data_IF_803080439486
#
_entry.id   IF_803080439486
#
_cell.length_a   1.000
_cell.length_b   1.000
_cell.length_c   1.000
_cell.angle_alpha   90.00
_cell.angle_beta   90.00
_cell.angle_gamma   90.00
#
_symmetry.space_group_name_H-M   'P 1'
#
loop_
_entity.id
_entity.type
_entity.pdbx_description
1 polymer ?
#
# COMPACT_ATOMS: atom_id res chain seq x y z
N UNK A 1 19.12 -18.12 2.74
CA UNK A 1 18.52 -19.41 2.84
C UNK A 1 19.69 -19.61 4.73
N UNK A 2 19.19 -19.14 5.60
CA UNK A 2 19.92 -19.30 7.24
C UNK A 2 19.80 -20.31 7.48
N UNK A 3 18.91 -21.64 7.04
CA UNK A 3 18.47 -22.71 8.11
C UNK A 3 17.69 -22.23 9.25
N UNK A 4 16.92 -21.23 9.48
CA UNK A 4 16.45 -20.63 10.15
C UNK A 4 14.88 -21.36 10.33
N UNK A 5 14.52 -21.93 11.90
CA UNK A 5 13.16 -22.17 11.62
C UNK A 5 12.46 -20.87 11.51
N UNK A 6 11.44 -21.09 10.73
CA UNK A 6 10.16 -20.13 10.77
C UNK A 6 9.34 -20.54 11.41
N UNK A 7 8.95 -19.75 12.59
CA UNK A 7 7.82 -20.39 13.76
C UNK A 7 6.22 -19.72 13.21
N UNK A 8 6.00 -19.18 12.33
CA UNK A 8 4.69 -19.09 11.59
C UNK A 8 3.71 -17.84 11.91
N UNK A 9 2.65 -17.91 12.29
CA UNK A 9 1.99 -16.51 12.76
C UNK A 9 2.12 -16.27 14.17
N UNK A 10 2.98 -14.72 13.93
CA UNK A 10 3.60 -14.10 14.61
C UNK A 10 2.62 -14.08 16.83
N UNK A 11 1.29 -13.94 16.13
CA UNK A 11 -0.24 -13.84 17.21
C UNK A 11 0.02 -14.99 17.72
N UNK A 12 0.66 -16.20 17.07
CA UNK A 12 0.58 -17.22 17.95
C UNK A 12 2.07 -17.45 18.49
N UNK A 13 2.86 -16.87 18.60
CA UNK A 13 4.68 -16.86 19.02
C UNK A 13 4.06 -16.31 20.63
N UNK A 14 4.86 -17.22 21.56
CA UNK A 14 4.74 -17.14 23.34
C UNK A 14 5.93 -16.33 22.95
N UNK A 15 6.13 -15.13 23.66
CA UNK A 15 6.72 -13.60 23.52
C UNK A 15 7.69 -14.18 24.81
N UNK A 16 7.52 -15.16 25.45
CA UNK A 16 8.95 -15.80 26.45
C UNK A 16 9.43 -16.69 26.11
N UNK A 17 8.98 -17.39 24.80
CA UNK A 17 9.94 -18.56 24.34
C UNK A 17 10.98 -18.32 23.13
N UNK A 18 10.72 -16.52 22.88
CA UNK A 18 11.97 -15.49 21.92
C UNK A 18 12.92 -15.66 22.64
N UNK A 19 13.86 -16.16 21.91
CA UNK A 19 15.80 -15.99 22.16
C UNK A 19 16.03 -14.48 22.70
N UNK A 20 17.13 -13.87 23.65
CA UNK A 20 17.46 -12.90 23.65
C UNK A 20 18.16 -12.36 22.47
N UNK A 21 17.94 -10.81 22.16
CA UNK A 21 18.73 -10.72 20.84
C UNK A 21 18.84 -9.11 20.87
N UNK A 22 19.95 -8.62 20.60
CA UNK A 22 20.60 -7.58 20.62
C UNK A 22 19.31 -6.45 20.09
N UNK A 23 19.35 -7.07 18.36
CA UNK A 23 17.90 -5.67 17.41
C UNK A 23 16.63 -6.72 17.49
N UNK A 24 16.01 -6.14 16.86
CA UNK A 24 14.65 -6.64 16.65
C UNK A 24 14.14 -5.95 15.17
N UNK A 25 13.76 -6.62 14.22
CA UNK A 25 13.90 -6.15 12.55
C UNK A 25 12.23 -6.49 12.16
N UNK A 26 11.76 -5.84 12.21
CA UNK A 26 9.91 -6.03 11.71
C UNK A 26 9.58 -5.36 10.78
N UNK A 27 8.85 -5.60 9.71
CA UNK A 27 7.93 -4.66 9.07
C UNK A 27 6.73 -5.17 9.20
N UNK A 28 5.61 -4.53 9.52
CA UNK A 28 3.90 -4.57 9.78
C UNK A 28 2.87 -3.68 8.99
N UNK A 29 1.75 -4.32 8.94
CA UNK A 29 0.80 -3.82 8.13
C UNK A 29 0.29 -2.16 8.72
N UNK A 30 -0.07 -1.48 7.56
CA UNK A 30 -0.65 0.22 8.22
C UNK A 30 -2.22 -0.05 8.55
N UNK A 31 -2.87 -1.11 8.13
CA UNK A 31 -4.60 -1.14 8.05
C UNK A 31 -4.73 -1.11 9.29
N UNK A 32 -4.60 -1.43 10.34
CA UNK A 32 -5.02 -1.31 11.57
C UNK A 32 -5.79 -0.45 12.27
N UNK A 33 -4.95 0.63 12.50
CA UNK A 33 -4.87 1.93 12.92
C UNK A 33 -6.10 2.73 12.90
N UNK A 34 -6.54 3.05 11.53
CA UNK A 34 -7.80 3.55 11.26
C UNK A 34 -9.11 3.16 11.83
N UNK A 35 -9.27 1.76 12.66
CA UNK A 35 -10.57 2.02 13.16
C UNK A 35 -10.21 1.35 14.92
N UNK A 36 -9.01 2.19 14.84
CA UNK A 36 -9.24 1.93 16.97
C UNK A 36 -8.51 3.64 17.09
N UNK A 37 -9.57 4.58 17.17
CA UNK A 37 -10.05 5.54 18.32
C UNK A 37 -9.55 4.89 19.57
N UNK A 38 -8.37 5.12 19.92
CA UNK A 38 -7.93 5.49 21.57
C UNK A 38 -8.05 4.14 22.83
N UNK A 39 -9.15 3.29 22.49
CA UNK A 39 -9.11 2.67 23.79
C UNK A 39 -9.26 0.89 23.13
N UNK A 40 -9.73 0.43 21.59
CA UNK A 40 -10.04 -0.81 21.92
C UNK A 40 -9.00 -1.54 21.35
N UNK A 41 -7.30 -0.88 20.73
CA UNK A 41 -6.59 -2.24 20.62
C UNK A 41 -5.90 -3.15 20.44
N UNK A 42 -6.26 -3.67 21.69
CA UNK A 42 -5.87 -4.79 22.86
C UNK A 42 -6.94 -5.69 22.81
N UNK A 43 -8.09 -5.53 22.64
CA UNK A 43 -9.23 -6.80 22.27
C UNK A 43 -9.68 -6.92 21.27
N UNK A 44 -9.23 -7.05 20.26
CA UNK A 44 -9.95 -7.33 18.35
C UNK A 44 -9.37 -8.62 17.99
N UNK A 45 -9.91 -9.93 18.89
CA UNK A 45 -9.02 -11.43 18.38
C UNK A 45 -9.40 -11.67 16.92
N UNK A 46 -9.81 -10.23 16.02
CA UNK A 46 -9.20 -10.80 14.33
C UNK A 46 -8.25 -10.36 13.64
N UNK A 47 -8.00 -9.53 14.36
CA UNK A 47 -6.80 -8.34 13.65
C UNK A 47 -5.90 -8.06 14.36
N UNK A 48 -5.52 -8.63 15.52
CA UNK A 48 -4.33 -8.00 16.66
C UNK A 48 -2.99 -7.26 15.24
N UNK A 49 -3.35 -6.24 15.87
CA UNK A 49 -2.49 -5.27 15.58
C UNK A 49 -0.98 -5.54 15.49
N UNK A 50 -0.35 -6.23 14.76
CA UNK A 50 0.83 -6.70 15.11
C UNK A 50 2.04 -6.00 15.49
N UNK A 51 1.43 -4.34 15.15
CA UNK A 51 2.80 -3.17 15.97
C UNK A 51 2.48 -3.48 17.70
N UNK A 52 1.54 -3.78 18.12
CA UNK A 52 1.16 -4.41 19.48
C UNK A 52 1.88 -5.62 19.77
N UNK A 53 2.17 -6.35 19.03
CA UNK A 53 2.43 -7.58 19.06
C UNK A 53 4.32 -7.52 18.96
N UNK A 54 4.86 -6.04 18.46
CA UNK A 54 6.46 -5.44 18.36
C UNK A 54 6.51 -5.01 19.85
N UNK A 55 5.67 -4.14 19.80
CA UNK A 55 5.51 -3.73 21.31
C UNK A 55 5.92 -4.71 22.68
N UNK A 56 4.97 -5.46 22.61
CA UNK A 56 4.84 -6.79 23.38
C UNK A 56 6.37 -7.37 23.61
N UNK A 57 6.68 -7.75 22.34
CA UNK A 57 8.43 -8.44 22.52
C UNK A 57 9.44 -7.35 22.87
N UNK A 58 9.27 -6.12 22.44
CA UNK A 58 10.17 -4.93 23.12
C UNK A 58 10.35 -4.68 24.44
N UNK A 59 8.69 -4.57 25.21
CA UNK A 59 8.61 -4.99 27.10
C UNK A 59 9.59 -5.97 26.92
N UNK A 60 9.18 -6.81 26.70
CA UNK A 60 9.79 -8.29 27.36
C UNK A 60 11.15 -8.45 27.15
N UNK A 61 11.72 -8.21 26.13
CA UNK A 61 13.27 -8.38 25.73
C UNK A 61 14.38 -7.41 25.74
N UNK A 62 13.77 -5.87 25.39
CA UNK A 62 14.36 -4.79 25.52
C UNK A 62 16.01 -4.85 24.61
N UNK A 63 16.02 -5.52 23.07
CA UNK A 63 16.71 -5.75 22.25
C UNK A 63 17.67 -3.90 22.38
N UNK A 64 18.73 -3.92 22.26
CA UNK A 64 19.28 -2.64 22.32
C UNK A 64 18.82 -1.98 20.77
N UNK A 65 18.50 -2.79 19.73
CA UNK A 65 18.60 -1.71 18.35
C UNK A 65 16.67 -2.45 17.97
N UNK A 66 15.85 -1.46 17.80
CA UNK A 66 14.83 -1.61 16.79
C UNK A 66 14.93 -1.20 15.31
N UNK A 67 14.35 -1.82 14.73
CA UNK A 67 14.81 -1.69 13.10
C UNK A 67 12.88 -1.75 12.34
N UNK A 68 12.48 -0.86 12.44
CA UNK A 68 10.74 -1.37 11.57
C UNK A 68 10.92 -0.60 10.65
N UNK A 69 10.33 -1.37 9.44
CA UNK A 69 9.68 -0.49 8.05
C UNK A 69 8.25 -0.85 7.68
N UNK A 70 7.98 -0.05 6.90
CA UNK A 70 6.43 0.67 6.48
C UNK A 70 6.90 1.25 5.76
N UNK A 71 5.18 1.31 4.95
CA UNK A 71 4.68 2.50 3.60
C UNK A 71 4.80 3.61 3.92
N UNK A 72 6.12 4.31 2.89
CA UNK A 72 5.75 5.92 3.15
C UNK A 72 5.45 6.48 3.68
N UNK A 73 3.55 6.30 3.19
CA UNK A 73 1.74 6.89 3.43
C UNK A 73 1.83 6.52 5.39
N UNK A 74 2.10 5.94 5.95
CA UNK A 74 2.47 5.86 7.41
C UNK A 74 2.80 7.22 8.14
N UNK A 75 3.34 7.83 7.77
CA UNK A 75 4.16 9.04 8.33
C UNK A 75 2.40 10.30 8.01
N UNK A 76 1.63 10.53 7.08
CA UNK A 76 0.08 11.58 6.99
C UNK A 76 -0.92 10.30 6.93
N UNK A 77 -0.76 8.73 7.29
CA UNK A 77 -1.83 8.14 7.54
C UNK A 77 -2.76 8.86 8.94
N UNK A 78 -4.47 8.72 8.58
CA UNK A 78 -4.71 9.55 9.57
C UNK A 78 -4.56 11.19 10.05
N UNK A 79 -4.28 11.62 9.47
CA UNK A 79 -3.76 13.54 9.53
C UNK A 79 -1.94 13.34 10.21
N UNK A 80 -1.46 11.78 10.46
CA UNK A 80 -0.10 11.86 11.72
C UNK A 80 -0.79 11.36 12.61
N UNK A 81 -1.92 10.71 12.93
CA UNK A 81 -2.00 10.44 14.38
C UNK A 81 -1.58 8.69 14.48
N UNK A 82 -1.36 8.02 13.48
CA UNK A 82 -1.51 6.67 13.35
C UNK A 82 0.48 6.61 13.77
N UNK A 83 0.98 7.99 13.34
CA UNK A 83 2.55 7.83 13.40
C UNK A 83 3.54 8.51 14.68
N UNK A 84 2.16 9.09 14.99
CA UNK A 84 2.56 10.14 16.83
C UNK A 84 2.25 8.77 17.92
N UNK A 85 0.61 8.04 17.25
CA UNK A 85 1.07 6.89 18.27
C UNK A 85 2.11 5.46 18.47
N UNK A 86 2.52 5.46 16.90
CA UNK A 86 3.65 4.33 16.79
C UNK A 86 4.65 5.09 17.39
N UNK A 87 5.26 6.31 17.64
CA UNK A 87 6.05 6.84 18.50
C UNK A 87 5.98 7.18 19.50
N UNK A 88 4.83 7.62 20.13
CA UNK A 88 4.81 7.67 21.66
C UNK A 88 5.08 6.34 21.97
N UNK A 89 4.52 4.82 21.52
CA UNK A 89 4.69 3.91 21.86
C UNK A 89 6.07 3.56 22.40
N UNK A 90 7.29 3.67 21.36
CA UNK A 90 8.14 3.51 21.06
C UNK A 90 8.96 4.21 21.83
N UNK A 91 8.62 5.50 21.72
CA UNK A 91 9.55 6.24 22.81
C UNK A 91 9.25 5.95 24.04
N UNK A 92 8.91 5.05 25.06
CA UNK A 92 8.68 4.97 26.21
C UNK A 92 9.87 4.23 26.22
N UNK A 93 10.58 3.19 25.52
CA UNK A 93 11.62 3.02 26.13
C UNK A 93 12.75 3.52 24.77
N UNK A 94 12.67 3.63 23.95
CA UNK A 94 13.64 3.92 23.12
C UNK A 94 14.19 5.33 22.53
N UNK A 95 14.82 5.91 22.51
CA UNK A 95 15.19 7.03 21.50
C UNK A 95 15.23 6.78 19.99
N UNK A 96 14.01 7.18 19.39
CA UNK A 96 14.02 7.14 18.31
C UNK A 96 13.82 8.07 16.93
N UNK A 97 13.81 7.67 15.28
CA UNK A 97 14.65 8.43 14.61
C UNK A 97 13.98 7.60 13.19
N UNK A 98 13.45 8.88 12.23
CA UNK A 98 12.44 8.04 11.41
C UNK A 98 13.00 8.60 9.45
N UNK A 99 13.16 8.35 8.89
CA UNK A 99 12.85 8.76 7.20
C UNK A 99 12.36 8.13 6.34
N UNK A 100 12.10 8.77 5.44
CA UNK A 100 11.47 8.35 4.10
C UNK A 100 12.53 7.62 3.48
N UNK A 101 12.83 6.65 2.73
CA UNK A 101 13.84 6.16 2.06
C UNK A 101 13.70 5.66 0.42
N UNK A 102 14.30 5.72 -0.53
CA UNK A 102 13.83 4.70 -1.61
C UNK A 102 15.18 4.35 -2.19
N UNK A 103 15.78 3.36 -2.78
CA UNK A 103 16.41 2.63 -3.67
C UNK A 103 17.07 3.58 -4.50
N UNK A 104 16.59 4.48 -5.24
CA UNK A 104 16.68 5.34 -6.31
C UNK A 104 17.62 6.32 -5.44
N UNK A 105 17.42 6.79 -4.34
CA UNK A 105 18.36 7.51 -3.86
C UNK A 105 20.05 6.55 -3.31
N UNK A 106 20.08 5.86 -3.67
CA UNK A 106 21.29 5.24 -3.71
C UNK A 106 21.75 4.56 -4.76
N UNK A 107 21.43 4.74 -6.04
CA UNK A 107 21.99 4.67 -7.60
C UNK A 107 21.33 3.23 -8.21
N UNK A 108 19.98 2.62 -7.16
CA UNK A 108 19.31 1.09 -7.46
C UNK A 108 18.25 1.81 -8.52
N UNK A 109 17.83 1.12 -9.56
CA UNK A 109 16.71 1.40 -10.65
C UNK A 109 15.78 0.99 -10.10
N UNK A 110 15.34 1.68 -8.98
CA UNK A 110 13.52 0.89 -8.06
C UNK A 110 12.80 2.38 -7.20
N UNK A 111 12.20 2.63 -7.67
CA UNK A 111 11.33 3.89 -6.85
C UNK A 111 10.28 2.82 -5.88
N UNK A 112 10.77 3.01 -4.79
CA UNK A 112 10.15 1.96 -3.86
C UNK A 112 10.63 2.94 -2.16
N UNK A 113 10.27 4.02 -2.44
CA UNK A 113 9.88 4.69 -1.32
C UNK A 113 9.16 4.03 0.40
N UNK A 114 9.88 3.68 1.51
CA UNK A 114 9.45 3.32 2.66
C UNK A 114 9.94 4.06 3.81
N UNK A 115 8.73 3.86 4.64
CA UNK A 115 9.39 4.70 6.30
C UNK A 115 10.13 3.72 6.82
N UNK A 116 11.04 4.25 7.41
CA UNK A 116 12.02 3.49 8.37
C UNK A 116 12.08 4.19 9.56
N UNK A 117 12.32 3.54 10.76
CA UNK A 117 12.29 3.69 11.96
C UNK A 117 13.10 3.19 12.80
N UNK A 118 14.05 4.04 13.43
CA UNK A 118 15.36 3.19 13.86
C UNK A 118 15.56 3.53 15.24
N UNK A 119 15.64 2.55 16.24
CA UNK A 119 15.58 3.14 17.76
C UNK A 119 16.58 2.62 18.41
N UNK A 120 17.23 3.07 19.74
CA UNK A 120 17.83 2.76 20.60
C UNK A 120 17.84 2.34 21.84
N UNK A 121 17.56 1.46 22.58
CA UNK A 121 17.58 1.68 24.00
C UNK A 121 17.87 2.77 24.57
N UNK A 122 17.15 3.38 25.40
CA UNK A 122 17.89 5.12 26.50
C UNK A 122 18.68 4.29 27.24
N UNK A 123 18.63 3.58 28.18
CA UNK A 123 19.24 2.66 29.17
C UNK A 123 20.67 2.31 28.46
N UNK A 124 20.74 1.97 27.13
CA UNK A 124 21.96 2.42 26.21
C UNK A 124 22.62 3.45 25.75
N UNK A 125 22.12 4.68 26.05
CA UNK A 125 22.54 5.87 25.99
C UNK A 125 21.48 6.58 24.51
N UNK A 126 20.62 5.81 24.24
CA UNK A 126 19.83 6.36 23.18
C UNK A 126 20.58 6.27 21.56
N UNK A 127 20.27 7.13 20.74
CA UNK A 127 20.62 7.16 19.20
C UNK A 127 22.02 8.18 18.93
N UNK A 128 22.32 9.01 19.86
CA UNK A 128 23.36 9.92 19.89
C UNK A 128 23.37 10.36 18.55
N UNK A 129 24.92 10.31 18.05
CA UNK A 129 25.26 10.62 16.64
C UNK A 129 24.67 9.63 15.33
N UNK A 130 23.66 8.96 15.61
CA UNK A 130 23.47 8.07 14.34
C UNK A 130 22.31 9.26 13.18
N UNK A 131 22.89 9.34 12.29
CA UNK A 131 22.54 9.78 11.22
C UNK A 131 21.92 8.74 9.83
N UNK A 132 20.55 8.58 9.40
CA UNK A 132 20.34 8.42 8.49
C UNK A 132 21.91 8.46 7.36
N UNK A 133 21.85 7.33 6.23
CA UNK A 133 22.75 7.58 4.86
C UNK A 133 22.00 9.11 3.93
N UNK A 134 23.01 9.98 3.55
CA UNK A 134 22.55 10.94 2.64
C UNK A 134 22.11 10.56 1.41
N UNK A 135 21.07 10.80 1.13
CA UNK A 135 20.13 11.00 -0.03
C UNK A 135 20.86 11.45 -1.60
N UNK A 136 21.38 10.96 -1.98
CA UNK A 136 22.26 11.17 -3.53
C UNK A 136 21.01 11.20 -4.56
N UNK A 137 21.26 12.51 -5.27
CA UNK A 137 20.19 12.67 -6.30
C UNK A 137 20.62 12.09 -7.62
N UNK A 138 21.35 10.63 -7.66
CA UNK A 138 21.46 10.82 -9.23
C UNK A 138 20.65 10.94 -10.71
N UNK A 139 20.39 11.50 -11.23
CA UNK A 139 20.61 12.29 -12.67
C UNK A 139 20.44 10.16 -13.54
N UNK A 140 19.56 10.01 -14.12
CA UNK A 140 19.87 9.22 -15.39
C UNK A 140 19.90 7.22 -14.41
N UNK A 141 19.53 7.17 -13.71
CA UNK A 141 19.46 5.63 -13.05
C UNK A 141 18.50 5.02 -14.20
N UNK A 142 18.91 4.17 -15.02
CA UNK A 142 17.85 3.37 -15.92
C UNK A 142 18.11 1.42 -15.42
N UNK A 143 16.74 1.07 -16.01
CA UNK A 143 16.79 -0.49 -15.77
C UNK A 143 17.99 -1.10 -16.28
N UNK A 144 17.81 -0.52 -17.23
CA UNK A 144 18.81 -1.22 -18.45
C UNK A 144 20.20 -0.83 -17.87
N UNK A 145 20.77 -0.35 -16.79
CA UNK A 145 22.00 -0.46 -16.21
C UNK A 145 22.51 -1.68 -15.22
N UNK A 146 21.41 -2.55 -14.68
CA UNK A 146 21.10 -3.88 -14.26
C UNK A 146 20.46 -4.68 -15.07
N UNK A 147 20.52 -4.95 -16.14
CA UNK A 147 19.35 -5.67 -17.20
C UNK A 147 21.14 -6.64 -17.55
N UNK A 148 21.30 -7.88 -17.30
CA UNK A 148 22.17 -8.74 -17.86
C UNK A 148 22.17 -9.11 -19.56
N UNK A 149 22.24 -8.34 -20.61
CA UNK A 149 21.90 -9.25 -21.49
C UNK A 149 22.42 -10.73 -21.78
N UNK A 150 21.85 -11.51 -22.12
CA UNK A 150 21.95 -12.98 -22.41
C UNK A 150 22.44 -13.78 -21.00
N UNK A 151 21.49 -13.41 -20.10
CA UNK A 151 21.78 -14.20 -19.21
C UNK A 151 20.77 -15.42 -19.46
N UNK A 152 21.53 -16.75 -19.49
CA UNK A 152 20.40 -18.14 -19.62
C UNK A 152 19.54 -18.42 -18.30
N UNK A 153 19.29 -17.74 -17.32
CA UNK A 153 18.88 -17.72 -16.04
C UNK A 153 17.80 -16.98 -16.03
N UNK A 154 16.79 -17.01 -16.58
CA UNK A 154 15.69 -16.46 -17.18
C UNK A 154 14.44 -17.33 -16.75
N UNK A 155 13.00 -17.16 -15.85
CA UNK A 155 11.94 -17.50 -15.95
C UNK A 155 11.09 -16.97 -17.24
N UNK A 156 10.96 -18.25 -18.11
CA UNK A 156 9.88 -18.23 -18.99
C UNK A 156 8.46 -17.50 -18.36
N UNK A 157 7.75 -16.46 -19.08
CA UNK A 157 6.33 -16.80 -18.60
C UNK A 157 5.70 -17.45 -19.22
N UNK A 158 4.33 -17.74 -18.29
CA UNK A 158 2.87 -18.61 -19.10
C UNK A 158 2.42 -17.59 -20.69
N UNK A 159 2.13 -18.51 -21.42
CA UNK A 159 1.27 -18.08 -22.89
C UNK A 159 0.10 -17.12 -22.44
N UNK A 160 -0.40 -16.81 -21.09
CA UNK A 160 -1.52 -16.19 -20.55
C UNK A 160 -0.89 -14.70 -20.38
N UNK A 161 0.22 -14.61 -19.83
CA UNK A 161 1.21 -13.49 -19.30
C UNK A 161 2.03 -13.09 -20.87
N UNK A 162 2.53 -13.44 -21.21
CA UNK A 162 3.06 -12.97 -22.92
C UNK A 162 1.93 -12.48 -23.62
N UNK A 163 0.82 -13.21 -23.43
CA UNK A 163 -0.16 -12.32 -24.55
C UNK A 163 -0.88 -11.30 -23.43
N UNK A 164 -0.67 -10.85 -22.54
CA UNK A 164 -1.31 -9.58 -21.91
C UNK A 164 -0.11 -8.49 -22.12
N UNK A 165 1.10 -9.02 -22.06
CA UNK A 165 2.20 -8.57 -22.02
C UNK A 165 2.11 -7.65 -23.46
N UNK A 166 1.62 -8.55 -24.28
CA UNK A 166 2.04 -8.84 -25.60
C UNK A 166 0.93 -7.47 -26.14
N UNK A 167 -0.32 -7.11 -25.37
CA UNK A 167 -1.79 -6.36 -25.39
C UNK A 167 -1.23 -5.14 -25.24
N UNK A 168 -0.80 -5.30 -24.16
CA UNK A 168 -0.28 -4.20 -23.27
C UNK A 168 1.01 -3.43 -23.62
N UNK A 169 1.67 -4.08 -24.57
CA UNK A 169 2.74 -3.43 -25.37
C UNK A 169 2.00 -2.28 -26.75
N UNK A 170 1.02 -3.42 -27.35
CA UNK A 170 0.65 -2.99 -28.37
C UNK A 170 -0.06 -1.63 -28.09
N UNK A 171 -1.17 -1.61 -27.33
CA UNK A 171 -1.77 -0.39 -26.46
C UNK A 171 -0.59 1.07 -26.42
N UNK A 172 0.46 0.78 -25.74
CA UNK A 172 1.47 1.48 -25.46
C UNK A 172 2.41 1.97 -27.18
N UNK A 173 2.41 1.28 -27.83
CA UNK A 173 3.25 1.86 -28.91
C UNK A 173 2.59 2.77 -29.54
N UNK A 174 0.80 2.61 -29.87
CA UNK A 174 -0.26 3.18 -29.63
C UNK A 174 -0.40 4.93 -29.19
N UNK A 175 0.53 5.07 -28.38
CA UNK A 175 0.29 6.19 -28.02
C UNK A 175 1.37 6.64 -27.96
N UNK A 176 1.59 8.69 -28.18
CA UNK A 176 2.68 9.12 -28.15
C UNK A 176 3.66 9.33 -26.51
N UNK A 177 4.91 9.55 -26.46
CA UNK A 177 5.49 9.73 -24.97
C UNK A 177 4.54 10.71 -24.47
N UNK A 178 4.15 12.03 -24.55
CA UNK A 178 3.09 12.68 -24.15
C UNK A 178 1.92 12.58 -23.54
N UNK A 179 1.43 11.24 -24.54
CA UNK A 179 -0.04 10.94 -23.79
C UNK A 179 0.06 9.77 -22.82
N UNK A 180 1.12 9.04 -22.72
CA UNK A 180 1.28 7.96 -21.76
C UNK A 180 0.81 8.43 -20.27
N UNK A 181 -0.30 7.79 -19.82
CA UNK A 181 -1.17 8.16 -18.70
C UNK A 181 0.09 8.40 -17.46
N UNK A 182 0.18 9.17 -16.49
CA UNK A 182 0.65 9.55 -15.66
C UNK A 182 0.19 8.73 -14.14
N UNK A 183 -0.98 7.96 -14.61
CA UNK A 183 -2.18 7.99 -13.59
C UNK A 183 -2.43 6.63 -13.65
N UNK A 184 -2.52 5.86 -12.45
CA UNK A 184 -2.89 4.45 -12.54
C UNK A 184 -4.09 4.30 -13.82
N UNK A 185 -4.21 3.40 -14.37
CA UNK A 185 -5.09 2.89 -15.18
C UNK A 185 -6.22 1.63 -14.90
N UNK A 186 -7.20 2.49 -14.74
CA UNK A 186 -7.90 1.41 -14.37
C UNK A 186 -9.27 0.96 -15.46
N UNK A 187 -8.78 0.10 -16.27
CA UNK A 187 -9.83 -0.34 -17.37
C UNK A 187 -10.95 -0.31 -17.64
N UNK A 188 -12.00 -0.84 -16.54
CA UNK A 188 -12.78 -1.06 -15.85
C UNK A 188 -13.75 0.20 -16.29
N UNK A 189 -13.33 1.37 -16.10
CA UNK A 189 -14.09 2.81 -16.42
C UNK A 189 -13.93 3.24 -17.62
N UNK A 190 -13.32 2.08 -18.33
CA UNK A 190 -13.07 2.81 -19.80
C UNK A 190 -14.94 2.28 -20.88
N UNK A 191 -15.25 3.33 -21.34
CA UNK A 191 -16.55 3.30 -21.74
C UNK A 191 -17.98 3.65 -20.66
N UNK A 192 -17.74 3.34 -19.65
CA UNK A 192 -18.72 3.64 -18.44
C UNK A 192 -18.89 4.96 -18.01
N UNK A 193 -20.56 4.93 -17.98
CA UNK A 193 -20.99 6.58 -17.98
C UNK A 193 -22.11 6.24 -16.82
N UNK A 194 -22.04 5.33 -15.48
CA UNK A 194 -22.54 5.76 -14.64
C UNK A 194 -21.70 6.38 -13.54
N UNK A 195 -23.32 7.52 -12.74
CA UNK A 195 -22.77 8.62 -12.32
C UNK A 195 -22.30 8.01 -11.05
N UNK A 196 -21.45 9.30 -10.43
CA UNK A 196 -20.29 8.69 -9.30
C UNK A 196 -19.95 10.18 -8.35
N UNK A 197 -20.44 11.24 -9.06
CA UNK A 197 -19.87 12.66 -8.75
C UNK A 197 -20.45 12.92 -7.18
N UNK A 198 -21.81 13.13 -7.10
CA UNK A 198 -22.61 13.94 -5.96
C UNK A 198 -22.78 12.37 -4.99
N UNK A 199 -23.17 11.52 -5.88
CA UNK A 199 -23.03 10.16 -4.69
C UNK A 199 -22.37 8.76 -5.01
N UNK A 200 -21.68 8.40 -4.37
CA UNK A 200 -21.18 6.45 -4.76
C UNK A 200 -22.36 5.84 -5.16
N UNK A 201 -21.77 4.96 -5.94
CA UNK A 201 -22.87 4.51 -6.97
C UNK A 201 -23.73 3.22 -5.62
N UNK A 202 -23.07 2.92 -4.93
CA UNK A 202 -23.85 2.27 -4.10
C UNK A 202 -24.96 2.95 -3.34
N UNK A 203 -24.90 4.34 -3.11
CA UNK A 203 -25.67 5.13 -2.53
C UNK A 203 -27.08 5.79 -3.81
N UNK A 204 -27.22 5.30 -4.94
CA UNK A 204 -28.10 5.38 -5.55
C UNK A 204 -29.04 4.68 -5.68
N UNK A 205 -29.82 4.64 -6.64
CA UNK A 205 -31.27 4.24 -6.89
C UNK A 205 -31.11 3.17 -8.13
N UNK A 206 -31.85 1.93 -8.56
CA UNK A 206 -31.73 1.62 -9.79
C UNK A 206 -31.83 2.25 -10.50
N UNK A 207 -33.21 3.34 -10.51
CA UNK A 207 -33.24 4.48 -11.40
C UNK A 207 -31.89 5.52 -12.03
N UNK A 208 -31.47 5.67 -10.96
CA UNK A 208 -30.22 6.14 -11.66
C UNK A 208 -28.82 5.36 -12.16
N UNK A 209 -29.16 4.28 -12.25
CA UNK A 209 -27.97 3.04 -12.73
C UNK A 209 -28.54 2.64 -13.92
N UNK A 210 -30.24 2.50 -14.08
CA UNK A 210 -31.05 1.77 -15.19
C UNK A 210 -29.99 3.05 -16.59
N UNK A 211 -29.93 1.94 -17.72
CA UNK A 211 -29.30 2.19 -18.67
C UNK A 211 -27.86 2.99 -18.89
N UNK A 212 -27.79 2.98 -17.91
CA UNK A 212 -26.16 3.36 -18.19
C UNK A 212 -25.19 2.37 -18.27
N UNK A 213 -23.77 2.40 -18.21
CA UNK A 213 -23.06 1.81 -18.73
C UNK A 213 -21.97 1.21 -17.66
N UNK A 214 -21.40 -0.08 -16.88
CA UNK A 214 -20.50 0.43 -15.69
C UNK A 214 -19.44 -0.19 -16.47
N UNK A 215 -18.50 -1.58 -15.94
CA UNK A 215 -17.56 -1.89 -16.32
C UNK A 215 -17.34 -2.26 -17.54
N UNK A 216 -15.64 -1.79 -17.94
CA UNK A 216 -15.84 -2.21 -19.27
C UNK A 216 -16.67 -1.76 -20.36
N UNK A 217 -17.59 -0.51 -20.31
CA UNK A 217 -18.46 0.00 -21.11
C UNK A 217 -19.51 -0.87 -21.20
N UNK A 218 -20.04 -2.09 -20.37
CA UNK A 218 -20.87 -2.94 -20.55
C UNK A 218 -22.51 -2.05 -19.80
N UNK A 219 -23.53 -2.71 -20.62
CA UNK A 219 -24.75 -2.08 -20.22
C UNK A 219 -25.28 -2.65 -18.59
N UNK A 220 -25.73 -1.69 -17.66
CA UNK A 220 -25.97 -2.40 -16.21
C UNK A 220 -27.44 -3.21 -16.88
N UNK A 221 -27.55 -3.69 -16.35
CA UNK A 221 -28.82 -5.08 -16.50
C UNK A 221 -28.86 -5.45 -14.99
N UNK A 222 -30.30 -6.01 -14.76
CA UNK A 222 -30.34 -6.64 -13.29
C UNK A 222 -32.05 -6.50 -12.81
N UNK A 223 -32.56 -7.52 -12.49
CA UNK A 223 -33.78 -7.68 -11.70
C UNK A 223 -33.80 -6.55 -10.51
N UNK A 224 -32.93 -6.35 -9.54
CA UNK A 224 -32.42 -5.62 -8.35
C UNK A 224 -31.61 -4.77 -8.17
N UNK A 225 -31.45 -3.86 -7.49
CA UNK A 225 -30.23 -2.89 -7.65
C UNK A 225 -28.79 -3.74 -7.49
N UNK A 226 -28.90 -4.28 -6.30
CA UNK A 226 -27.44 -5.40 -6.20
C UNK A 226 -27.10 -5.69 -7.24
N UNK A 227 -27.79 -6.60 -8.45
CA UNK A 227 -27.47 -7.12 -9.47
C UNK A 227 -26.91 -5.56 -10.65
N UNK A 228 -27.72 -4.63 -10.21
CA UNK A 228 -27.27 -3.26 -10.81
C UNK A 228 -25.66 -2.99 -10.77
N UNK A 229 -25.56 -3.30 -9.24
CA UNK A 229 -23.91 -3.10 -8.44
C UNK A 229 -22.96 -3.68 -9.16
N UNK A 230 -23.18 -4.97 -9.46
CA UNK A 230 -22.54 -6.23 -9.60
C UNK A 230 -22.05 -5.50 -11.01
N UNK A 231 -22.54 -4.84 -11.94
CA UNK A 231 -22.15 -4.38 -13.08
C UNK A 231 -21.31 -3.48 -13.24
N UNK A 232 -20.87 -2.74 -12.20
CA UNK A 232 -20.09 -1.60 -11.77
C UNK A 232 -18.76 -2.48 -11.56
N UNK A 233 -17.48 -1.15 -11.84
CA UNK A 233 -16.51 -1.61 -11.11
C UNK A 233 -16.18 -2.05 -9.58
N UNK A 234 -15.64 -3.11 -9.32
CA UNK A 234 -15.40 -3.80 -8.15
C UNK A 234 -15.47 -2.82 -6.80
N UNK A 235 -14.35 -1.87 -7.08
CA UNK A 235 -14.38 -0.52 -5.60
C UNK A 235 -15.64 0.33 -5.72
N UNK A 236 -16.43 -0.10 -6.81
CA UNK A 236 -17.74 0.97 -6.71
C UNK A 236 -19.22 0.22 -6.38
N UNK A 237 -18.97 -1.04 -6.11
CA UNK A 237 -19.82 -1.59 -5.55
C UNK A 237 -19.85 -1.92 -4.50
N UNK A 238 -18.93 -1.66 -3.23
CA UNK A 238 -18.71 -1.68 -2.07
C UNK A 238 -17.34 -0.68 -1.54
N UNK A 239 -17.26 -0.71 -0.25
CA UNK A 239 -16.30 0.03 0.19
C UNK A 239 -16.72 1.50 0.75
N UNK A 240 -17.50 1.94 0.69
CA UNK A 240 -17.76 3.44 1.47
C UNK A 240 -17.81 2.91 3.13
N UNK A 241 -17.27 3.61 4.29
CA UNK A 241 -17.85 3.61 5.03
C UNK A 241 -19.14 4.20 5.42
N UNK A 242 -19.95 3.50 6.05
CA UNK A 242 -21.10 3.56 6.55
C UNK A 242 -21.58 5.28 6.53
N UNK A 243 -20.54 6.13 7.10
CA UNK A 243 -20.88 7.54 6.77
C UNK A 243 -20.79 8.16 6.08
N UNK A 244 -20.18 7.50 5.01
CA UNK A 244 -19.78 8.19 3.92
C UNK A 244 -21.12 7.88 3.01
N UNK A 245 -21.16 9.12 2.29
CA UNK A 245 -22.24 8.88 0.64
C UNK A 245 -21.30 9.21 -0.85
N UNK A 246 -20.42 9.39 -0.50
CA UNK A 246 -19.31 10.35 -1.74
C UNK A 246 -17.98 9.34 -1.86
N UNK A 247 -17.40 9.58 -3.09
CA UNK A 247 -16.03 8.77 -3.12
C UNK A 247 -15.49 9.96 -3.01
N UNK A 248 -14.12 9.84 -2.51
CA UNK A 248 -12.95 10.93 -1.90
C UNK A 248 -12.64 11.10 -3.26
N UNK A 249 -11.99 12.44 -3.35
CA UNK A 249 -11.45 13.60 -4.36
C UNK A 249 -10.79 12.92 -5.25
N UNK A 250 -9.87 12.04 -4.39
CA UNK A 250 -8.32 11.42 -5.66
C UNK A 250 -9.31 10.39 -6.20
N UNK A 251 -10.43 9.55 -5.85
CA UNK A 251 -10.69 8.85 -6.57
C UNK A 251 -11.96 9.10 -7.56
N UNK A 252 -13.07 10.49 -7.77
CA UNK A 252 -13.54 10.72 -8.48
C UNK A 252 -12.15 11.57 -9.68
N UNK A 253 -11.20 11.67 -8.95
CA UNK A 253 -10.05 12.38 -10.24
C UNK A 253 -9.87 10.83 -11.06
N UNK A 254 -9.35 10.08 -10.67
CA UNK A 254 -9.29 8.70 -11.46
C UNK A 254 -10.15 8.12 -11.89
N UNK A 255 -11.50 8.04 -11.67
CA UNK A 255 -12.56 7.73 -12.60
C UNK A 255 -12.78 8.68 -13.69
N UNK A 256 -12.67 10.06 -13.89
CA UNK A 256 -12.56 11.24 -14.35
C UNK A 256 -11.73 11.16 -15.45
N UNK A 257 -10.16 11.00 -14.88
CA UNK A 257 -8.84 10.81 -15.40
C UNK A 257 -9.19 9.26 -17.02
N UNK A 258 -9.48 8.39 -16.17
CA UNK A 258 -9.78 6.82 -16.52
C UNK A 258 -10.99 7.62 -17.77
N UNK A 259 -12.25 7.90 -18.01
CA UNK A 259 -12.72 8.12 -18.90
C UNK A 259 -12.65 8.79 -19.77
N UNK A 260 -11.88 10.05 -19.61
CA UNK A 260 -11.23 11.32 -20.55
C UNK A 260 -9.85 10.24 -21.56
N UNK A 261 -9.48 9.93 -20.85
CA UNK A 261 -8.54 8.94 -21.65
C UNK A 261 -8.87 8.03 -22.94
N UNK A 262 -9.93 7.12 -22.16
CA UNK A 262 -11.00 6.24 -23.48
C UNK A 262 -11.53 6.98 -24.26
N UNK A 263 -11.98 8.21 -24.03
CA UNK A 263 -12.73 8.47 -25.10
C UNK A 263 -11.37 10.06 -26.37
N UNK A 264 -10.64 10.25 -25.81
CA UNK A 264 -9.38 10.72 -26.50
C UNK A 264 -8.56 9.44 -27.35
N UNK A 265 -8.47 8.15 -26.95
CA UNK A 265 -7.88 7.35 -27.44
C UNK A 265 -8.98 5.76 -28.15
#
# INVERSE_FOLDING_TARGET
>A
NHNTKIEGDINLVDVNKIPSHDILCAGFPCQPFSKAGARLGLEDPRNGNLFYKIVEILNRHKPEFVFLENVANLKGHDEGNTWKVIHDELSKLYDVKEEILSPHHFGIAQHRSRFYIVGRLKEKGGLCDFKFPEKEEKEDISIHDIIIPDDDDFMTFKETTKNHLMIWQEFLDNLKPEEVPRFPIWAMEFGADYPFEGKAPIKLSSKDLKNKKGAFGTLIQGNSFDDMLKCLPTYAQDGLKSSQTEFPVWKKYYIRANREFYVKH
#
